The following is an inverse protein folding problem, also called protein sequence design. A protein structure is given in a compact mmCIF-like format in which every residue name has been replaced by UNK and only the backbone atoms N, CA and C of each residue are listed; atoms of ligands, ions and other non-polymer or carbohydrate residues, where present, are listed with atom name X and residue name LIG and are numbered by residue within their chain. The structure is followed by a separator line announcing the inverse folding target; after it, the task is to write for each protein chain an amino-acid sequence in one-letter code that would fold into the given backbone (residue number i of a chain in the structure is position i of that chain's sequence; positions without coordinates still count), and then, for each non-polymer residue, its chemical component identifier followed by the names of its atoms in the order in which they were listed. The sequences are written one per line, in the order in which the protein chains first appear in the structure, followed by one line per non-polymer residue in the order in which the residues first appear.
data_IF_702322619235
#
_entry.id   IF_702322619235
#
_cell.length_a   1.000
_cell.length_b   1.000
_cell.length_c   1.000
_cell.angle_alpha   90.00
_cell.angle_beta   90.00
_cell.angle_gamma   90.00
#
_symmetry.space_group_name_H-M   'P 1'
#
loop_
_entity.id
_entity.type
_entity.pdbx_description
1 polymer ?
#
# COMPACT_ATOMS: atom_id res chain seq x y z
N UNK A 1 25.64 -13.09 38.98
CA UNK A 1 25.41 -12.47 38.28
C UNK A 1 25.62 -12.19 36.67
N UNK A 2 26.41 -12.52 36.03
CA UNK A 2 26.99 -13.14 34.85
C UNK A 2 25.52 -14.13 34.16
N UNK A 3 25.21 -15.18 34.75
CA UNK A 3 24.45 -16.17 34.27
C UNK A 3 22.44 -15.19 34.21
N UNK A 4 22.10 -14.63 34.95
CA UNK A 4 21.03 -13.36 34.35
C UNK A 4 20.99 -12.33 33.75
N UNK A 5 22.19 -12.16 33.06
CA UNK A 5 22.22 -11.27 32.26
C UNK A 5 22.39 -11.77 30.91
N UNK A 6 22.98 -13.13 30.99
CA UNK A 6 22.56 -14.42 29.76
C UNK A 6 21.33 -15.10 29.59
N UNK A 7 20.55 -15.02 30.73
CA UNK A 7 19.11 -15.40 30.40
C UNK A 7 18.19 -13.98 29.89
N UNK A 8 18.25 -12.81 29.97
CA UNK A 8 17.75 -11.69 29.98
C UNK A 8 17.99 -11.10 28.73
N UNK A 9 19.24 -11.79 28.02
CA UNK A 9 19.88 -11.31 26.56
C UNK A 9 19.21 -12.46 25.81
N UNK A 10 18.81 -13.28 26.33
CA UNK A 10 18.48 -14.56 25.41
C UNK A 10 16.75 -14.16 25.41
N UNK A 11 16.01 -14.17 26.36
CA UNK A 11 14.72 -13.71 26.08
C UNK A 11 14.07 -12.44 25.40
N UNK A 12 15.28 -11.48 25.29
CA UNK A 12 15.06 -10.22 24.77
C UNK A 12 15.43 -10.94 23.18
N UNK A 13 16.12 -11.74 22.61
CA UNK A 13 16.61 -12.57 21.39
C UNK A 13 15.37 -13.02 20.67
N UNK A 14 14.73 -13.85 21.64
CA UNK A 14 13.44 -15.01 21.14
C UNK A 14 12.35 -13.49 20.90
N UNK A 15 11.84 -12.63 21.80
CA UNK A 15 11.00 -12.22 21.48
C UNK A 15 10.91 -11.70 20.05
N UNK A 16 12.25 -11.32 19.80
CA UNK A 16 12.13 -10.66 18.01
C UNK A 16 11.60 -11.39 17.07
N UNK A 17 11.59 -12.95 17.50
CA UNK A 17 10.60 -13.78 16.26
C UNK A 17 8.90 -13.91 16.02
N UNK A 18 8.48 -12.92 17.25
CA UNK A 18 7.32 -13.07 17.12
C UNK A 18 6.71 -11.51 16.83
N UNK A 19 7.32 -10.94 15.42
CA UNK A 19 6.81 -9.76 15.08
C UNK A 19 5.86 -9.68 13.46
N UNK A 20 5.21 -9.39 13.80
CA UNK A 20 4.33 -9.66 12.18
C UNK A 20 4.42 -8.25 11.72
N UNK A 21 5.01 -7.97 10.45
CA UNK A 21 5.03 -7.07 9.60
C UNK A 21 4.30 -6.93 8.55
N UNK A 22 2.90 -5.80 8.17
CA UNK A 22 2.49 -5.65 7.46
C UNK A 22 3.07 -5.56 5.52
N UNK A 23 2.89 -6.34 4.63
CA UNK A 23 3.23 -6.03 3.58
C UNK A 23 2.38 -4.69 2.85
N UNK A 24 3.10 -3.96 2.44
CA UNK A 24 2.49 -2.86 1.60
C UNK A 24 1.95 -3.47 0.28
N UNK A 25 1.11 -2.73 -0.08
CA UNK A 25 0.26 -3.26 -1.48
C UNK A 25 1.50 -2.93 -2.77
N UNK A 26 1.22 -3.65 -3.65
CA UNK A 26 2.80 -4.17 -4.37
C UNK A 26 1.55 -3.13 -5.33
N UNK A 27 1.73 -1.79 -5.70
CA UNK A 27 1.03 -1.04 -7.06
C UNK A 27 1.92 -0.91 -8.06
N UNK A 28 1.56 -0.99 -9.14
CA UNK A 28 2.89 -1.14 -10.44
C UNK A 28 1.69 0.01 -11.44
N UNK A 29 0.68 0.32 -11.12
CA UNK A 29 0.00 0.82 -11.79
C UNK A 29 -0.29 2.39 -11.49
N UNK A 30 0.97 2.77 -10.90
CA UNK A 30 1.36 3.98 -10.59
C UNK A 30 0.85 5.44 -11.68
N UNK A 31 1.72 5.66 -12.80
CA UNK A 31 0.88 5.71 -14.14
C UNK A 31 -0.41 6.40 -14.43
N UNK A 32 -1.24 5.39 -14.13
CA UNK A 32 -2.49 5.18 -14.23
C UNK A 32 -3.59 5.51 -12.95
N UNK A 33 -3.17 5.66 -11.76
CA UNK A 33 -3.71 6.43 -10.78
C UNK A 33 -2.83 6.70 -9.69
N UNK A 34 -2.28 8.28 -10.23
CA UNK A 34 -1.58 9.22 -9.63
C UNK A 34 -1.77 9.60 -8.06
N UNK A 35 -3.48 9.49 -7.91
CA UNK A 35 -3.96 10.66 -6.69
C UNK A 35 -4.36 9.27 -5.83
N UNK A 36 -4.18 7.71 -6.10
CA UNK A 36 -3.92 6.70 -5.07
C UNK A 36 -3.00 6.94 -4.40
N UNK A 37 -1.68 7.88 -4.67
CA UNK A 37 -0.82 7.54 -4.05
C UNK A 37 0.05 9.18 -3.79
N UNK A 38 -0.30 10.14 -4.33
CA UNK A 38 -0.09 11.83 -3.98
C UNK A 38 -1.91 12.03 -3.92
N UNK A 39 -2.22 12.60 -3.19
CA UNK A 39 -3.87 13.00 -3.29
C UNK A 39 -3.64 14.62 -3.78
N UNK A 40 -2.87 15.29 -3.44
CA UNK A 40 -2.29 16.57 -4.36
C UNK A 40 -2.09 16.77 -5.90
N UNK A 41 -2.56 15.64 -6.89
CA UNK A 41 -2.52 15.48 -7.84
C UNK A 41 -3.73 15.92 -8.14
N UNK A 42 -4.49 16.20 -7.72
CA UNK A 42 -6.12 16.27 -7.78
C UNK A 42 -6.14 17.78 -8.05
N UNK A 43 -6.65 17.79 -9.35
CA UNK A 43 -6.65 19.23 -10.30
C UNK A 43 -5.73 19.49 -10.83
N UNK A 44 -4.68 19.03 -10.90
CA UNK A 44 -3.20 19.07 -11.57
C UNK A 44 -3.33 19.36 -13.25
N UNK A 45 -4.11 18.44 -13.61
CA UNK A 45 -5.35 18.41 -15.17
C UNK A 45 -5.30 19.71 -15.51
N UNK A 46 -5.50 20.91 -14.58
CA UNK A 46 -7.05 21.74 -14.98
C UNK A 46 -8.14 21.65 -15.90
N UNK A 47 -8.89 20.27 -15.35
CA UNK A 47 -9.79 19.95 -16.14
C UNK A 47 -10.54 19.08 -15.46
N UNK A 48 -11.86 18.94 -15.39
CA UNK A 48 -12.88 17.64 -15.06
C UNK A 48 -12.32 16.49 -15.50
N UNK A 49 -11.73 15.51 -14.37
CA UNK A 49 -10.72 14.40 -14.96
C UNK A 49 -11.43 13.07 -14.03
N UNK A 50 -11.72 12.20 -14.81
CA UNK A 50 -11.96 11.07 -13.88
C UNK A 50 -10.98 9.60 -14.81
N UNK A 51 -10.49 8.82 -13.84
CA UNK A 51 -9.44 7.64 -13.93
C UNK A 51 -10.40 6.46 -13.67
N UNK A 52 -10.70 5.35 -14.06
CA UNK A 52 -10.49 4.18 -13.59
C UNK A 52 -9.81 3.32 -13.91
N UNK A 53 -9.25 2.00 -12.63
CA UNK A 53 -8.60 1.37 -12.97
C UNK A 53 -9.21 -0.12 -12.51
N UNK A 54 -9.15 -0.91 -13.24
CA UNK A 54 -8.77 -2.84 -13.22
C UNK A 54 -8.07 -3.66 -13.25
N UNK A 55 -7.68 -4.06 -11.93
CA UNK A 55 -6.33 -5.42 -11.74
C UNK A 55 -6.84 -6.25 -11.60
N UNK A 56 -6.54 -7.33 -12.43
CA UNK A 56 -7.04 -8.95 -11.94
C UNK A 56 -5.23 -9.54 -11.53
N UNK A 57 -5.00 -10.20 -11.07
CA UNK A 57 -3.28 -10.81 -10.72
C UNK A 57 -3.89 -12.19 -11.16
N UNK A 58 -2.91 -12.91 -11.36
CA UNK A 58 -2.80 -14.31 -11.78
C UNK A 58 -4.06 -15.08 -12.16
N UNK A 59 -4.09 -14.44 -13.58
CA UNK A 59 -5.39 -14.43 -13.94
C UNK A 59 -5.28 -16.59 -14.42
N UNK A 60 -6.73 -16.82 -14.30
CA UNK A 60 -7.25 -18.34 -13.91
C UNK A 60 -7.16 -18.97 -13.02
N UNK A 61 -6.29 -18.40 -12.27
CA UNK A 61 -6.75 -18.78 -10.47
C UNK A 61 -7.71 -18.29 -9.61
N UNK A 62 -8.63 -19.54 -9.15
CA UNK A 62 -9.50 -19.01 -8.61
C UNK A 62 -9.38 -18.79 -7.39
N UNK A 63 -10.22 -17.60 -6.87
CA UNK A 63 -9.98 -16.60 -5.92
C UNK A 63 -8.76 -16.07 -6.07
N UNK A 64 -8.11 -15.37 -7.00
CA UNK A 64 -7.08 -14.04 -7.72
C UNK A 64 -7.70 -12.72 -7.13
N UNK A 65 -6.39 -12.21 -6.49
CA UNK A 65 -6.86 -10.67 -6.13
C UNK A 65 -7.22 -9.93 -7.38
N UNK A 66 -8.68 -9.23 -7.15
CA UNK A 66 -9.18 -8.05 -8.22
C UNK A 66 -8.93 -6.47 -7.29
N UNK A 67 -8.24 -5.74 -8.29
CA UNK A 67 -8.44 -4.38 -7.23
C UNK A 67 -9.41 -3.58 -8.07
N UNK A 68 -10.24 -2.37 -7.63
CA UNK A 68 -11.00 -1.43 -8.60
C UNK A 68 -10.49 0.12 -8.04
N UNK A 69 -10.32 0.66 -9.12
CA UNK A 69 -9.80 2.26 -8.39
C UNK A 69 -10.57 3.21 -9.52
N UNK A 70 -11.74 3.77 -8.63
CA UNK A 70 -12.26 4.96 -9.83
C UNK A 70 -11.66 6.63 -8.87
N UNK A 71 -11.68 7.25 -9.86
CA UNK A 71 -11.26 8.68 -9.14
C UNK A 71 -11.85 9.79 -10.14
N UNK A 72 -12.17 10.67 -9.27
CA UNK A 72 -13.10 11.76 -10.04
C UNK A 72 -12.60 12.95 -9.28
N UNK A 73 -11.66 14.17 -10.19
CA UNK A 73 -11.48 15.50 -9.58
C UNK A 73 -11.69 16.57 -10.41
N UNK A 74 -11.67 17.61 -9.82
CA UNK A 74 -11.88 19.22 -10.87
C UNK A 74 -11.11 20.15 -10.32
N UNK A 75 -10.12 21.24 -11.11
CA UNK A 75 -9.74 21.97 -10.19
C UNK A 75 -11.05 23.15 -9.70
N UNK A 76 -10.66 24.02 -8.46
CA UNK A 76 -11.31 24.94 -7.70
C UNK A 76 -10.59 25.79 -8.29
N UNK A 77 -11.33 27.53 -8.71
CA UNK A 77 -11.47 28.44 -9.21
C UNK A 77 -11.72 29.50 -8.17
N UNK A 78 -11.07 30.13 -7.70
CA UNK A 78 -11.66 31.22 -6.50
C UNK A 78 -11.62 32.26 -7.18
#
# INVERSE_FOLDING_TARGET
MMLKIGIISVIILLSSLCVWAQQPSQYSLYMFNRMAYNPAYAGLDNSLSTTGVFRRQWVNLQGSPIAQHLNLHAPLYF
#
